data_IF_380509936276
#
_entry.id   IF_380509936276
#
_cell.length_a   1.000
_cell.length_b   1.000
_cell.length_c   1.000
_cell.angle_alpha   90.00
_cell.angle_beta   90.00
_cell.angle_gamma   90.00
#
_symmetry.space_group_name_H-M   'P 1'
#
loop_
_entity.id
_entity.type
_entity.pdbx_description
1 polymer ?
#
# COMPACT_ATOMS: atom_id res chain seq x y z
N UNK A 1 -21.04 -26.06 -16.55
CA UNK A 1 -20.26 -25.17 -17.18
C UNK A 1 -20.20 -23.56 -16.55
N UNK A 2 -20.15 -22.71 -15.48
CA UNK A 2 -19.88 -22.09 -14.74
C UNK A 2 -18.32 -21.71 -14.43
N UNK A 3 -17.79 -22.99 -14.24
CA UNK A 3 -16.43 -23.31 -13.27
C UNK A 3 -15.21 -23.24 -14.76
N UNK A 4 -15.24 -23.69 -15.86
CA UNK A 4 -14.36 -23.68 -16.73
C UNK A 4 -14.54 -22.03 -17.22
N UNK A 5 -15.46 -21.38 -17.13
CA UNK A 5 -15.54 -19.69 -17.65
C UNK A 5 -14.48 -18.88 -16.80
N UNK A 6 -14.96 -19.17 -15.72
CA UNK A 6 -13.42 -18.74 -14.59
C UNK A 6 -12.02 -18.83 -14.52
N UNK A 7 -11.91 -19.83 -14.87
CA UNK A 7 -10.55 -20.37 -15.25
C UNK A 7 -9.93 -19.42 -16.30
N UNK A 8 -10.87 -18.95 -17.31
CA UNK A 8 -9.96 -18.07 -18.26
C UNK A 8 -10.14 -16.69 -18.43
N UNK A 9 -10.82 -15.97 -16.96
CA UNK A 9 -10.35 -14.71 -16.76
C UNK A 9 -9.30 -14.46 -15.58
N UNK A 10 -8.83 -15.97 -15.09
CA UNK A 10 -7.64 -16.01 -14.22
C UNK A 10 -6.57 -16.08 -15.43
N UNK A 11 -6.72 -16.67 -16.57
CA UNK A 11 -5.53 -16.75 -17.17
C UNK A 11 -5.35 -15.33 -17.67
N UNK A 12 -5.65 -14.13 -18.16
CA UNK A 12 -5.66 -13.16 -18.49
C UNK A 12 -5.19 -12.07 -17.84
N UNK A 13 -5.18 -12.09 -16.01
CA UNK A 13 -4.69 -11.18 -15.39
C UNK A 13 -3.25 -11.65 -15.32
N UNK A 14 -2.39 -11.14 -16.23
CA UNK A 14 -0.92 -11.13 -16.17
C UNK A 14 -0.52 -11.23 -14.99
N UNK A 15 0.56 -11.56 -14.66
CA UNK A 15 1.34 -11.91 -13.05
C UNK A 15 1.75 -10.53 -12.92
N UNK A 16 2.54 -9.96 -13.96
CA UNK A 16 2.65 -8.03 -14.51
C UNK A 16 1.56 -7.16 -13.60
N UNK A 17 0.10 -7.73 -14.31
CA UNK A 17 -1.42 -6.86 -13.43
C UNK A 17 -1.37 -7.21 -12.09
N UNK A 18 -1.37 -8.34 -11.85
CA UNK A 18 -1.53 -8.84 -10.35
C UNK A 18 -0.35 -8.30 -9.54
N UNK A 19 0.60 -8.09 -9.77
CA UNK A 19 1.74 -7.26 -9.09
C UNK A 19 1.49 -5.40 -9.06
N UNK A 20 1.07 -5.65 -10.78
CA UNK A 20 0.82 -3.49 -10.09
C UNK A 20 -0.28 -3.39 -9.43
N UNK A 21 -1.62 -3.75 -9.07
CA UNK A 21 -2.34 -3.85 -8.54
C UNK A 21 -2.33 -4.29 -6.94
N UNK A 22 -1.34 -5.26 -6.50
CA UNK A 22 -0.99 -5.52 -5.68
C UNK A 22 0.09 -3.94 -5.03
N UNK A 23 0.84 -3.66 -5.61
CA UNK A 23 1.90 -2.57 -5.61
C UNK A 23 1.08 -1.52 -5.66
N UNK A 24 0.05 -1.00 -6.07
CA UNK A 24 -0.96 -0.28 -6.50
C UNK A 24 -1.42 -0.03 -5.05
N UNK A 25 -1.99 -0.95 -4.22
CA UNK A 25 -2.47 -0.51 -3.38
C UNK A 25 -2.00 -0.36 -2.06
N UNK A 26 -0.60 -0.87 -1.74
CA UNK A 26 0.30 -0.16 -1.05
C UNK A 26 0.97 0.96 -1.14
N UNK A 27 1.03 1.70 0.12
CA UNK A 27 2.03 2.54 0.44
C UNK A 27 3.02 1.96 0.43
N UNK A 28 3.96 2.00 -0.23
CA UNK A 28 5.69 1.77 0.10
C UNK A 28 6.42 2.80 -0.77
N UNK A 29 7.79 2.40 0.02
CA UNK A 29 8.90 3.35 -0.44
C UNK A 29 9.43 4.62 0.64
N UNK A 30 10.14 5.38 0.26
CA UNK A 30 10.39 6.57 0.69
C UNK A 30 9.51 7.85 1.52
N UNK A 31 9.29 8.61 2.57
CA UNK A 31 8.44 9.18 3.46
C UNK A 31 7.41 9.63 2.07
N UNK A 32 8.24 10.75 1.18
CA UNK A 32 7.96 11.39 0.16
C UNK A 32 6.82 11.15 -0.45
N UNK A 33 7.58 9.34 -1.20
CA UNK A 33 6.99 8.66 -2.45
C UNK A 33 5.23 7.62 -1.50
N UNK A 34 5.69 7.53 -0.18
CA UNK A 34 4.30 7.48 0.55
C UNK A 34 3.23 8.88 1.07
N UNK A 35 3.65 9.93 0.78
CA UNK A 35 3.06 11.00 0.68
C UNK A 35 2.15 11.48 -0.02
N UNK A 36 2.59 11.43 -1.37
CA UNK A 36 2.71 11.32 -3.07
C UNK A 36 1.28 10.59 -3.35
N UNK A 37 1.51 9.03 -2.69
CA UNK A 37 0.66 7.76 -2.67
C UNK A 37 -0.77 8.04 -2.01
N UNK A 38 -0.49 8.70 -0.65
CA UNK A 38 -1.73 9.25 0.32
C UNK A 38 -2.17 10.58 -0.57
N UNK A 39 -1.90 11.63 -1.15
CA UNK A 39 -2.62 12.32 -1.56
C UNK A 39 -3.56 12.32 -2.84
N UNK A 40 -2.95 11.25 -3.72
CA UNK A 40 -3.41 10.48 -4.65
C UNK A 40 -4.58 9.55 -4.39
N UNK A 41 -4.57 8.73 -3.33
CA UNK A 41 -5.96 8.33 -2.49
C UNK A 41 -7.26 9.48 -1.61
N UNK A 42 -6.68 10.75 -1.50
CA UNK A 42 -7.03 11.82 -0.40
C UNK A 42 -8.31 12.53 -1.86
N UNK A 43 -7.42 12.73 -2.86
CA UNK A 43 -8.35 13.54 -4.01
C UNK A 43 -9.88 12.57 -4.62
N UNK A 44 -9.45 11.43 -4.71
CA UNK A 44 -10.39 10.31 -4.67
C UNK A 44 -11.28 10.09 -3.99
N UNK A 45 -10.82 9.64 -2.57
CA UNK A 45 -11.71 9.20 -1.40
C UNK A 45 -12.18 10.24 -0.46
N UNK A 46 -11.48 11.40 -0.34
CA UNK A 46 -11.60 12.16 0.57
C UNK A 46 -11.00 11.73 1.70
N UNK A 47 -11.22 11.98 3.02
CA UNK A 47 -10.64 11.63 4.51
C UNK A 47 -11.17 10.05 4.54
N UNK A 48 -9.49 9.16 4.71
CA UNK A 48 -9.62 8.02 5.59
C UNK A 48 -8.74 7.40 6.55
N UNK A 49 -9.19 6.67 6.90
CA UNK A 49 -8.32 5.87 8.20
C UNK A 49 -7.36 4.60 7.34
N UNK A 50 -5.93 4.67 7.59
CA UNK A 50 -4.81 3.89 7.83
C UNK A 50 -4.80 2.71 8.53
N UNK A 51 -4.82 1.10 8.08
CA UNK A 51 -4.38 0.57 8.35
C UNK A 51 -2.87 0.22 7.82
N UNK A 52 -2.03 0.83 8.90
CA UNK A 52 -0.56 0.36 8.88
C UNK A 52 0.08 -1.18 9.03
N UNK A 53 1.23 -1.39 8.08
CA UNK A 53 1.74 -2.75 8.68
C UNK A 53 3.02 -2.94 8.28
N UNK A 54 3.93 -2.68 9.12
CA UNK A 54 5.26 -2.29 9.07
C UNK A 54 5.92 -4.07 8.78
N UNK A 55 5.66 -5.24 9.28
CA UNK A 55 5.73 -5.78 9.75
C UNK A 55 5.27 -7.29 8.38
N UNK A 56 6.13 -7.79 7.48
CA UNK A 56 5.34 -8.33 6.60
C UNK A 56 6.30 -9.25 5.90
N UNK A 57 5.97 -10.55 5.13
CA UNK A 57 7.25 -11.32 4.14
C UNK A 57 8.36 -12.04 4.92
N UNK A 58 8.37 -11.57 6.44
CA UNK A 58 9.73 -12.12 7.20
C UNK A 58 10.72 -11.15 7.35
N UNK A 59 10.36 -10.18 7.59
CA UNK A 59 10.84 -8.98 7.43
C UNK A 59 11.51 -8.81 9.18
N UNK A 60 12.93 -8.80 9.48
CA UNK A 60 13.31 -8.65 10.92
C UNK A 60 12.59 -7.75 12.00
N UNK A 61 12.36 -8.13 12.65
CA UNK A 61 11.59 -7.19 14.09
C UNK A 61 12.57 -6.10 13.75
N UNK A 62 13.86 -5.78 13.90
CA UNK A 62 14.55 -4.70 14.33
C UNK A 62 14.15 -3.22 12.97
N UNK A 63 14.48 -3.71 11.39
CA UNK A 63 14.07 -3.11 10.30
C UNK A 63 12.22 -3.06 10.61
N UNK A 64 11.47 -3.97 11.02
CA UNK A 64 10.56 -3.57 10.97
C UNK A 64 10.21 -2.22 12.01
N UNK A 65 10.41 -2.49 13.05
CA UNK A 65 10.46 -1.07 14.19
C UNK A 65 11.04 0.46 13.54
N UNK A 66 12.60 0.06 12.92
CA UNK A 66 13.25 0.90 12.47
C UNK A 66 11.96 1.58 11.26
N UNK A 67 11.54 0.90 10.55
CA UNK A 67 10.33 1.70 9.30
C UNK A 67 8.78 2.36 9.85
N UNK A 68 8.47 1.58 11.16
CA UNK A 68 7.51 2.52 11.84
C UNK A 68 8.20 3.44 12.51
N UNK A 69 9.24 3.48 13.12
CA UNK A 69 9.83 4.94 13.63
C UNK A 69 9.86 5.94 12.73
N UNK A 70 10.30 5.61 11.19
CA UNK A 70 10.42 6.48 10.36
C UNK A 70 9.43 6.73 9.96
N UNK A 71 8.17 6.36 9.76
CA UNK A 71 7.16 6.66 9.50
C UNK A 71 6.28 7.32 10.32
N UNK A 72 6.47 7.30 11.48
CA UNK A 72 5.81 8.01 12.62
C UNK A 72 6.50 9.36 12.77
N UNK A 73 7.65 9.57 12.55
CA UNK A 73 8.56 10.70 12.81
C UNK A 73 8.05 11.33 11.38
N UNK A 74 7.94 11.30 10.06
CA UNK A 74 8.17 12.08 8.63
C UNK A 74 7.34 12.20 8.19
N UNK A 75 6.61 10.54 8.26
CA UNK A 75 5.02 10.48 7.35
C UNK A 75 3.58 10.83 8.20
N UNK A 76 3.80 11.02 9.51
CA UNK A 76 2.15 10.54 10.63
C UNK A 76 2.04 12.24 10.71
N UNK A 77 3.37 12.87 11.16
CA UNK A 77 3.01 14.20 11.72
C UNK A 77 2.49 15.02 10.15
N UNK A 78 3.00 14.73 9.02
CA UNK A 78 2.27 15.76 7.36
C UNK A 78 0.47 15.06 7.34
N UNK A 79 0.64 13.81 7.37
CA UNK A 79 -0.80 13.01 7.05
C UNK A 79 -1.81 13.95 8.20
N UNK A 80 -1.07 14.01 9.48
CA UNK A 80 -2.40 15.05 10.17
C UNK A 80 -2.38 16.48 10.11
N UNK A 81 -1.44 17.24 9.25
CA UNK A 81 -2.11 18.58 8.73
C UNK A 81 -3.13 18.49 7.91
N UNK A 82 -3.30 17.50 7.27
CA UNK A 82 -3.88 17.31 6.02
C UNK A 82 -5.75 17.41 6.88
N UNK A 83 -5.71 17.31 7.85
CA UNK A 83 -7.00 17.20 8.58
C UNK A 83 -7.38 18.66 9.42
#
# INVERSE_FOLDING_TARGET
>A
EAYGQQTEVLRHVSLERYVEGFLATNAFGTPDQMLAKFEERYDVLGSFELATCFRFGGIPTEESVASMQLFAEKVLPELRSWA
#
